data_IF_537919046208
#
_entry.id   IF_537919046208
#
_cell.length_a   1.000
_cell.length_b   1.000
_cell.length_c   1.000
_cell.angle_alpha   90.00
_cell.angle_beta   90.00
_cell.angle_gamma   90.00
#
_symmetry.space_group_name_H-M   'P 1'
#
loop_
_entity.id
_entity.type
_entity.pdbx_description
1 polymer ?
#
# COMPACT_ATOMS: atom_id res chain seq x y z
N UNK A 1 14.06 36.63 -8.76
CA UNK A 1 14.39 35.90 -7.99
C UNK A 1 13.84 34.74 -7.77
N UNK A 2 13.60 33.37 -8.00
CA UNK A 2 12.43 32.66 -7.49
C UNK A 2 13.46 31.53 -6.73
N UNK A 3 13.39 30.98 -5.54
CA UNK A 3 14.11 30.43 -4.56
C UNK A 3 13.38 28.93 -4.52
N UNK A 4 13.27 27.42 -4.34
CA UNK A 4 12.78 26.86 -4.17
C UNK A 4 13.83 25.97 -2.77
N UNK A 5 13.23 25.66 -2.08
CA UNK A 5 14.42 25.00 -0.73
C UNK A 5 16.06 25.11 -0.90
N UNK A 6 15.79 26.45 -1.33
CA UNK A 6 17.41 26.98 -0.68
C UNK A 6 17.95 27.00 -2.50
N UNK A 7 17.18 26.27 -3.08
CA UNK A 7 18.06 25.95 -4.51
C UNK A 7 17.66 27.39 -5.45
N UNK A 8 18.48 28.13 -5.75
CA UNK A 8 18.44 29.53 -7.10
C UNK A 8 17.95 28.80 -8.14
N UNK A 9 16.76 28.97 -8.47
CA UNK A 9 16.56 28.59 -9.88
C UNK A 9 16.63 30.19 -10.98
N UNK A 10 17.50 30.28 -11.85
CA UNK A 10 17.77 31.14 -12.71
C UNK A 10 17.64 32.41 -12.70
N UNK A 11 17.98 33.25 -12.05
CA UNK A 11 18.48 34.85 -12.72
C UNK A 11 17.91 34.81 -14.01
N UNK A 12 16.69 34.85 -14.10
CA UNK A 12 16.34 35.70 -15.63
C UNK A 12 17.07 37.27 -15.96
N UNK A 13 18.05 37.29 -16.41
CA UNK A 13 19.32 38.45 -16.71
C UNK A 13 17.66 39.47 -17.19
N UNK A 14 17.24 40.98 -16.25
CA UNK A 14 16.34 41.70 -16.90
C UNK A 14 17.40 42.32 -17.58
N UNK A 15 17.01 42.65 -19.04
CA UNK A 15 17.97 43.85 -19.96
C UNK A 15 18.35 44.94 -19.48
N UNK A 16 19.79 45.02 -19.34
CA UNK A 16 20.14 46.36 -18.73
C UNK A 16 19.36 47.52 -19.02
N UNK A 17 18.53 48.67 -18.77
CA UNK A 17 17.75 49.28 -18.65
C UNK A 17 16.85 49.53 -17.55
N UNK A 18 16.22 51.23 -17.82
CA UNK A 18 15.25 51.04 -16.62
C UNK A 18 14.19 50.47 -16.41
N UNK A 19 14.52 50.15 -14.66
CA UNK A 19 13.59 48.22 -14.60
C UNK A 19 11.98 49.22 -14.23
N UNK A 20 11.33 49.13 -15.25
CA UNK A 20 9.87 49.25 -15.08
C UNK A 20 8.70 48.31 -14.06
N UNK A 21 8.48 48.82 -12.74
CA UNK A 21 7.68 48.34 -11.67
C UNK A 21 6.91 47.66 -12.60
N UNK A 22 6.31 46.23 -12.38
CA UNK A 22 5.18 45.93 -12.59
C UNK A 22 3.83 46.40 -11.54
N UNK A 23 3.06 47.23 -13.10
CA UNK A 23 2.26 48.06 -12.06
C UNK A 23 0.68 47.03 -12.01
N UNK A 24 0.69 46.18 -11.12
CA UNK A 24 -1.05 45.67 -10.96
C UNK A 24 -1.89 46.11 -10.52
N UNK A 25 -3.18 46.22 -11.32
CA UNK A 25 -3.91 47.34 -10.73
C UNK A 25 -5.51 46.46 -10.41
N UNK A 26 -5.10 44.56 -10.37
CA UNK A 26 -6.10 43.81 -9.78
C UNK A 26 -6.03 43.25 -8.38
N UNK A 27 -6.94 42.51 -8.13
CA UNK A 27 -6.99 42.12 -6.95
C UNK A 27 -5.96 40.85 -6.62
N UNK A 28 -4.90 40.87 -5.70
CA UNK A 28 -4.29 39.70 -5.80
C UNK A 28 -5.08 38.03 -5.41
N UNK A 29 -4.68 37.28 -5.97
CA UNK A 29 -5.46 35.82 -5.93
C UNK A 29 -4.49 34.86 -5.28
N UNK A 30 -4.66 34.13 -4.28
CA UNK A 30 -3.80 33.30 -3.91
C UNK A 30 -4.56 31.87 -3.87
N UNK A 31 -4.47 30.92 -4.02
CA UNK A 31 -4.67 29.40 -4.38
C UNK A 31 -5.92 29.14 -5.20
N UNK A 32 -6.41 30.03 -6.08
CA UNK A 32 -7.35 30.25 -7.28
C UNK A 32 -6.79 30.81 -8.39
N UNK A 33 -7.20 30.78 -9.47
CA UNK A 33 -7.57 31.84 -10.47
C UNK A 33 -8.90 32.90 -10.28
N UNK A 34 -8.68 33.78 -11.13
CA UNK A 34 -9.20 35.05 -11.15
C UNK A 34 -11.10 33.98 -12.07
N UNK A 35 -11.29 33.24 -12.41
CA UNK A 35 -12.01 32.27 -12.88
C UNK A 35 -12.51 31.13 -12.32
N UNK A 36 -11.90 30.86 -11.37
CA UNK A 36 -12.23 29.89 -9.85
C UNK A 36 -11.76 28.82 -10.55
N UNK A 37 -11.31 28.19 -12.07
CA UNK A 37 -10.86 27.39 -12.06
C UNK A 37 -9.42 26.48 -11.93
N UNK A 38 -8.91 25.39 -11.96
CA UNK A 38 -7.52 24.89 -11.68
C UNK A 38 -6.95 25.63 -10.49
N UNK A 39 -7.30 25.66 -9.06
CA UNK A 39 -7.52 26.20 -7.96
C UNK A 39 -6.10 25.44 -7.29
N UNK A 40 -5.39 25.68 -6.35
CA UNK A 40 -4.61 24.82 -5.55
C UNK A 40 -5.21 24.31 -4.46
N UNK A 41 -5.03 22.87 -3.95
CA UNK A 41 -5.68 22.45 -2.73
C UNK A 41 -4.32 21.90 -2.17
N UNK A 42 -4.27 22.51 -1.11
CA UNK A 42 -3.03 22.42 0.39
C UNK A 42 -2.86 23.29 1.20
N UNK A 43 -1.67 23.72 1.90
CA UNK A 43 -1.10 24.42 2.94
C UNK A 43 -0.32 25.43 2.34
N UNK A 44 -0.76 26.62 2.76
CA UNK A 44 0.14 27.78 2.84
C UNK A 44 0.36 28.43 4.19
N UNK A 45 1.32 28.70 4.63
CA UNK A 45 1.92 29.20 5.65
C UNK A 45 2.95 30.18 5.34
N UNK A 46 3.37 31.31 6.33
CA UNK A 46 4.23 32.40 6.61
C UNK A 46 4.23 33.47 4.67
N UNK A 47 2.92 33.34 4.47
CA UNK A 47 3.04 33.85 3.48
C UNK A 47 3.40 35.54 3.68
N UNK A 48 4.30 35.90 2.54
CA UNK A 48 4.65 37.34 2.67
C UNK A 48 4.37 37.84 2.07
N UNK A 49 4.26 39.29 1.17
CA UNK A 49 3.66 40.26 0.11
C UNK A 49 4.94 41.73 0.14
N UNK A 50 5.68 41.54 -0.58
CA UNK A 50 6.19 42.74 -0.14
C UNK A 50 6.83 43.27 1.21
N UNK A 51 7.73 42.06 1.15
CA UNK A 51 8.43 41.40 2.71
C UNK A 51 7.07 42.09 4.41
N UNK A 52 6.19 42.07 3.58
CA UNK A 52 5.29 42.33 4.94
C UNK A 52 4.35 40.86 5.17
N UNK A 53 4.65 40.19 6.38
CA UNK A 53 3.43 39.16 6.71
C UNK A 53 2.17 39.48 6.71
N UNK A 54 1.52 38.69 5.86
CA UNK A 54 -0.27 38.55 5.47
C UNK A 54 -0.37 37.85 6.68
N UNK A 55 -1.62 38.08 7.55
CA UNK A 55 -2.29 37.05 8.45
C UNK A 55 -3.21 36.25 7.58
N UNK A 56 -2.81 34.79 7.23
CA UNK A 56 -3.61 34.06 6.38
C UNK A 56 -4.73 33.58 7.57
N UNK A 57 -4.88 33.45 8.76
CA UNK A 57 -5.50 33.00 9.73
C UNK A 57 -6.83 33.73 9.90
N UNK A 58 -6.41 34.86 10.29
CA UNK A 58 -7.29 35.88 9.86
C UNK A 58 -7.84 35.62 8.60
N UNK A 59 -7.74 35.77 7.57
CA UNK A 59 -8.49 35.42 6.53
C UNK A 59 -9.22 34.54 6.26
N UNK A 60 -8.94 33.61 6.94
CA UNK A 60 -9.57 31.88 6.61
C UNK A 60 -10.55 32.37 7.39
N UNK A 61 -10.68 32.77 8.74
CA UNK A 61 -12.08 33.15 9.75
C UNK A 61 -13.17 33.48 9.32
N UNK A 62 -12.97 34.46 7.87
CA UNK A 62 -13.78 35.18 7.03
C UNK A 62 -14.96 34.19 6.69
N UNK A 63 -14.90 33.16 6.72
CA UNK A 63 -15.46 32.10 6.33
C UNK A 63 -15.65 31.82 4.83
N UNK A 64 -14.28 31.74 4.14
CA UNK A 64 -14.30 31.65 2.92
C UNK A 64 -14.38 30.13 2.27
N UNK A 65 -14.79 29.92 1.56
CA UNK A 65 -15.64 28.41 1.41
C UNK A 65 -14.08 27.45 0.69
N UNK A 66 -14.08 26.30 1.58
CA UNK A 66 -12.73 25.49 1.13
C UNK A 66 -11.68 25.74 2.08
N UNK A 67 -11.67 26.87 2.49
CA UNK A 67 -10.66 27.51 3.62
C UNK A 67 -10.96 27.27 4.99
N UNK A 68 -9.51 26.86 5.98
CA UNK A 68 -9.81 26.36 6.99
C UNK A 68 -8.40 27.06 7.85
N UNK A 69 -8.54 27.24 8.97
CA UNK A 69 -7.19 27.44 10.14
C UNK A 69 -7.01 25.89 10.04
N UNK A 70 -5.20 25.86 9.89
CA UNK A 70 -4.32 24.99 10.33
C UNK A 70 -3.70 23.79 8.98
N UNK A 71 -3.38 22.84 9.14
CA UNK A 71 -2.80 21.99 8.14
C UNK A 71 -2.52 21.23 9.05
N UNK A 72 -3.44 20.41 8.94
CA UNK A 72 -3.33 18.95 9.74
C UNK A 72 -3.19 17.83 9.17
N UNK A 73 -2.28 16.60 9.15
CA UNK A 73 -2.30 16.10 8.15
C UNK A 73 -3.37 15.12 8.77
N UNK A 74 -4.07 14.41 7.50
CA UNK A 74 -5.34 13.24 7.56
C UNK A 74 -4.08 12.21 8.57
N UNK A 75 -3.34 12.12 8.44
CA UNK A 75 -3.20 10.35 8.29
C UNK A 75 -2.84 10.31 9.99
N UNK A 76 -2.24 11.78 10.82
CA UNK A 76 -1.77 12.12 11.90
C UNK A 76 -3.07 11.13 12.92
N UNK A 77 -3.89 11.35 13.16
CA UNK A 77 -5.19 10.54 13.79
C UNK A 77 -5.54 8.85 13.52
N UNK A 78 -4.08 8.53 12.92
CA UNK A 78 -4.14 7.47 12.59
C UNK A 78 -5.86 6.35 12.22
N UNK A 79 -6.50 6.76 11.15
CA UNK A 79 -7.45 6.78 10.96
C UNK A 79 -7.50 5.16 9.76
N UNK A 80 -6.50 4.54 9.38
CA UNK A 80 -7.25 3.10 8.85
C UNK A 80 -6.51 2.04 10.23
N UNK A 81 -7.78 1.32 10.14
CA UNK A 81 -7.86 0.25 11.36
C UNK A 81 -7.04 -0.81 10.69
N UNK A 82 -6.60 -2.00 11.75
CA UNK A 82 -6.28 -3.47 11.30
C UNK A 82 -5.59 -3.20 10.94
N UNK A 83 -4.24 -2.35 10.99
CA UNK A 83 -2.66 -2.24 10.52
C UNK A 83 -2.98 -1.86 8.74
N UNK A 84 -3.93 -1.06 8.49
CA UNK A 84 -4.04 -0.22 7.29
C UNK A 84 -2.95 0.38 7.68
N UNK A 85 -2.63 0.86 5.59
CA UNK A 85 -1.57 1.73 5.53
C UNK A 85 -2.14 2.92 5.49
N UNK A 86 -1.95 4.35 5.98
CA UNK A 86 -2.89 5.15 5.70
C UNK A 86 -2.04 5.77 4.59
N UNK A 87 -2.34 6.79 3.94
CA UNK A 87 -1.96 7.62 3.13
C UNK A 87 -2.30 8.85 2.40
N UNK A 88 -1.47 10.29 3.13
CA UNK A 88 -1.89 11.41 3.07
C UNK A 88 -2.35 12.08 1.58
N UNK A 89 -3.34 12.57 1.51
CA UNK A 89 -3.89 13.44 0.52
C UNK A 89 -3.95 14.97 0.79
N UNK A 90 -4.46 16.08 -0.27
CA UNK A 90 -4.19 16.90 0.20
C UNK A 90 -5.08 17.30 0.57
N UNK A 91 -6.79 16.68 1.00
CA UNK A 91 -7.49 17.48 1.26
C UNK A 91 -8.41 16.27 2.19
N UNK A 92 -7.82 15.20 2.47
CA UNK A 92 -8.31 13.59 2.49
C UNK A 92 -7.15 12.32 2.67
N UNK A 93 -7.58 11.78 3.32
CA UNK A 93 -6.57 10.09 3.41
C UNK A 93 -7.43 9.14 2.53
N UNK A 94 -6.79 8.24 2.42
CA UNK A 94 -6.71 6.76 1.61
C UNK A 94 -6.28 5.84 2.29
N UNK A 95 -6.76 4.88 2.89
CA UNK A 95 -5.95 3.34 3.65
C UNK A 95 -6.02 2.18 2.62
N UNK A 96 -4.91 2.25 2.70
CA UNK A 96 -4.68 0.90 1.90
C UNK A 96 -4.64 -0.25 2.72
N UNK A 97 -5.42 -1.57 2.36
CA UNK A 97 -5.78 -2.55 3.27
C UNK A 97 -5.58 -3.59 2.28
N UNK A 98 -5.05 -3.84 1.03
CA UNK A 98 -4.44 -4.95 0.25
C UNK A 98 -3.71 -5.82 1.58
N UNK A 99 -2.63 -5.63 2.42
CA UNK A 99 -1.90 -6.40 3.30
C UNK A 99 -3.00 -6.53 4.76
N UNK A 100 -4.03 -6.47 4.41
CA UNK A 100 -4.75 -6.54 5.60
C UNK A 100 -5.53 -7.79 5.11
N UNK A 101 -6.62 -8.50 6.04
CA UNK A 101 -7.70 -9.44 6.63
C UNK A 101 -9.08 -8.95 6.47
N UNK A 102 -8.77 -7.27 6.17
CA UNK A 102 -10.30 -6.28 6.25
C UNK A 102 -9.77 -5.25 4.46
N UNK A 103 -11.11 -4.84 4.77
CA UNK A 103 -11.68 -3.98 3.21
C UNK A 103 -12.39 -2.32 3.40
N UNK A 104 -12.84 -1.41 3.24
CA UNK A 104 -13.83 -0.75 3.18
C UNK A 104 -12.76 0.59 3.34
N UNK A 105 -13.23 1.86 3.60
CA UNK A 105 -12.54 2.65 3.49
C UNK A 105 -11.48 3.34 4.45
N UNK A 106 -11.57 2.88 5.47
CA UNK A 106 -10.57 2.23 7.02
C UNK A 106 -10.49 1.29 7.19
N UNK A 107 -10.64 -0.14 6.52
CA UNK A 107 -9.91 -1.19 6.71
C UNK A 107 -10.92 -1.93 8.29
N UNK A 108 -11.90 -0.92 8.07
CA UNK A 108 -12.98 -1.94 9.42
C UNK A 108 -13.68 -2.96 9.02
N UNK A 109 -13.42 -3.32 7.93
CA UNK A 109 -14.87 -4.25 7.12
C UNK A 109 -13.95 -5.65 7.20
N UNK A 110 -14.13 -7.10 7.79
CA UNK A 110 -14.01 -8.43 7.89
C UNK A 110 -13.75 -8.60 6.19
N UNK A 111 -12.68 -9.71 5.31
CA UNK A 111 -12.81 -10.17 4.81
C UNK A 111 -12.71 -11.45 5.31
N UNK A 112 -13.76 -12.29 5.11
CA UNK A 112 -13.57 -13.85 5.27
C UNK A 112 -14.75 -14.76 4.93
N UNK A 113 -14.45 -15.56 4.71
CA UNK A 113 -15.86 -16.81 4.57
C UNK A 113 -15.48 -17.93 4.87
N UNK A 114 -16.81 -18.47 5.47
CA UNK A 114 -16.51 -19.96 6.11
C UNK A 114 -16.88 -21.06 5.21
N UNK A 115 -15.84 -21.81 5.02
CA UNK A 115 -15.54 -22.73 4.08
C UNK A 115 -16.19 -24.20 4.36
N UNK A 116 -16.67 -24.73 4.08
CA UNK A 116 -16.98 -26.90 3.92
C UNK A 116 -16.36 -27.36 3.30
N UNK A 117 -15.76 -28.54 3.70
CA UNK A 117 -14.67 -29.52 3.47
C UNK A 117 -15.40 -29.74 1.48
N UNK A 118 -16.15 -29.97 1.44
CA UNK A 118 -16.85 -29.89 -0.06
C UNK A 118 -16.78 -28.30 -1.24
N UNK A 119 -16.69 -27.55 -0.06
CA UNK A 119 -16.62 -26.16 -0.93
C UNK A 119 -15.35 -25.70 -1.66
N UNK A 120 -15.43 -25.03 -2.79
CA UNK A 120 -13.91 -24.42 -2.97
C UNK A 120 -14.39 -22.90 -3.80
N UNK A 121 -13.55 -22.21 -3.63
CA UNK A 121 -13.69 -21.19 -4.29
C UNK A 121 -12.79 -20.62 -5.38
N UNK A 122 -12.93 -20.65 -6.74
CA UNK A 122 -11.88 -20.78 -7.55
C UNK A 122 -12.08 -19.15 -8.56
N UNK A 123 -11.00 -18.88 -8.91
CA UNK A 123 -10.58 -17.56 -9.44
C UNK A 123 -9.99 -18.16 -10.85
N UNK A 124 -10.74 -17.85 -12.14
CA UNK A 124 -9.53 -18.58 -13.53
C UNK A 124 -9.22 -16.75 -13.97
N UNK A 125 -7.37 -16.84 -13.96
CA UNK A 125 -7.60 -15.67 -14.53
C UNK A 125 -7.11 -15.60 -16.07
N UNK A 126 -8.35 -15.06 -17.22
CA UNK A 126 -8.09 -14.99 -18.40
C UNK A 126 -7.20 -14.19 -18.80
N UNK A 127 -6.22 -14.62 -19.93
CA UNK A 127 -5.02 -14.06 -20.43
C UNK A 127 -3.81 -14.85 -20.42
N UNK A 128 -3.23 -14.49 -21.46
CA UNK A 128 -1.10 -14.88 -21.37
C UNK A 128 -0.85 -14.48 -19.94
N UNK A 129 -0.33 -15.30 -19.14
CA UNK A 129 0.80 -15.12 -17.88
C UNK A 129 1.64 -15.13 -18.33
N UNK A 130 3.15 -14.76 -17.93
CA UNK A 130 4.52 -15.48 -17.19
C UNK A 130 3.98 -15.89 -15.78
N UNK A 131 4.76 -16.42 -15.72
CA UNK A 131 5.56 -16.81 -14.34
C UNK A 131 6.37 -15.83 -13.64
N UNK A 132 5.54 -15.70 -12.36
CA UNK A 132 6.31 -14.71 -11.52
C UNK A 132 7.78 -14.93 -10.84
N UNK A 133 8.65 -14.34 -10.47
CA UNK A 133 10.14 -14.45 -9.82
C UNK A 133 9.84 -14.06 -8.14
N UNK A 134 8.87 -13.16 -7.82
CA UNK A 134 8.53 -13.45 -6.70
C UNK A 134 6.85 -12.63 -6.52
N UNK A 135 6.83 -13.20 -5.71
CA UNK A 135 4.79 -12.90 -4.66
C UNK A 135 5.30 -13.08 -3.84
N UNK A 136 4.09 -12.12 -2.89
CA UNK A 136 3.93 -11.55 -1.62
C UNK A 136 2.17 -12.42 -1.86
N UNK A 137 2.39 -12.90 -0.58
CA UNK A 137 0.70 -13.42 -0.31
C UNK A 137 0.44 -13.81 1.42
N UNK A 138 -0.79 -13.31 1.63
CA UNK A 138 -1.08 -13.52 2.61
C UNK A 138 -2.22 -14.18 2.91
N UNK A 139 -2.12 -15.27 4.28
CA UNK A 139 -3.42 -15.83 4.29
C UNK A 139 -3.93 -16.04 5.57
N UNK A 140 -4.72 -15.61 5.83
CA UNK A 140 -5.26 -15.54 7.12
C UNK A 140 -6.35 -16.97 7.44
N UNK A 141 -6.79 -17.79 8.47
CA UNK A 141 -7.32 -19.03 8.56
C UNK A 141 -7.51 -19.27 10.20
N UNK A 142 -8.43 -19.57 10.19
CA UNK A 142 -9.12 -20.24 11.57
C UNK A 142 -9.68 -22.10 11.55
N UNK A 143 -8.65 -23.59 11.57
CA UNK A 143 -9.71 -24.61 11.88
C UNK A 143 -8.95 -24.86 13.01
N UNK A 144 -10.36 -25.99 12.69
CA UNK A 144 -10.15 -27.19 13.70
C UNK A 144 -10.09 -28.56 13.22
N UNK A 145 -10.24 -28.98 12.05
CA UNK A 145 -9.69 -29.76 10.85
C UNK A 145 -7.77 -30.48 11.43
N UNK A 146 -7.57 -31.18 10.99
CA UNK A 146 -5.98 -31.92 11.53
C UNK A 146 -5.76 -31.36 10.33
N UNK A 147 -6.52 -31.00 8.67
CA UNK A 147 -6.01 -31.16 7.55
C UNK A 147 -6.86 -30.31 6.56
N UNK A 148 -6.36 -29.37 5.92
CA UNK A 148 -7.31 -29.02 4.99
C UNK A 148 -6.14 -27.95 3.92
N UNK A 149 -6.78 -27.55 2.65
CA UNK A 149 -6.58 -26.94 1.72
C UNK A 149 -6.41 -25.40 2.14
N UNK A 150 -5.73 -24.24 2.11
CA UNK A 150 -5.75 -23.38 2.37
C UNK A 150 -6.06 -22.46 0.65
N UNK A 151 -4.68 -22.38 -0.10
CA UNK A 151 -4.79 -21.76 -1.43
C UNK A 151 -4.33 -22.52 -2.07
N UNK A 152 -4.11 -22.41 -3.52
CA UNK A 152 -3.60 -23.08 -4.36
C UNK A 152 -3.09 -22.05 -5.98
N UNK A 153 -2.30 -21.96 -6.64
CA UNK A 153 -2.19 -21.30 -7.96
C UNK A 153 -2.12 -22.99 -8.86
N UNK A 154 -2.10 -22.84 -10.16
CA UNK A 154 -2.03 -23.84 -10.82
C UNK A 154 -2.16 -23.03 -12.12
N UNK A 155 -1.35 -23.85 -13.12
CA UNK A 155 -1.05 -23.27 -14.85
C UNK A 155 -1.29 -24.95 -14.99
N UNK A 156 -2.65 -24.62 -16.54
CA UNK A 156 -2.80 -25.69 -17.10
C UNK A 156 -1.41 -25.71 -18.50
N UNK A 157 -1.23 -24.35 -18.45
CA UNK A 157 -0.29 -24.61 -20.25
C UNK A 157 1.25 -24.87 -19.09
N UNK A 158 1.77 -24.11 -18.54
CA UNK A 158 3.24 -24.84 -17.68
C UNK A 158 3.44 -25.82 -17.00
N UNK A 159 2.08 -26.24 -16.18
CA UNK A 159 2.06 -27.08 -15.33
C UNK A 159 2.66 -26.89 -14.19
N UNK A 160 2.77 -25.41 -13.95
CA UNK A 160 3.02 -25.26 -12.70
C UNK A 160 2.65 -24.58 -11.41
N UNK A 161 2.90 -24.81 -10.05
CA UNK A 161 1.60 -24.86 -9.25
C UNK A 161 2.05 -24.55 -8.08
N UNK A 162 1.54 -23.75 -6.74
CA UNK A 162 1.73 -23.78 -5.68
C UNK A 162 0.38 -24.16 -4.64
N UNK A 163 0.42 -25.29 -3.44
CA UNK A 163 -0.52 -25.35 -2.44
C UNK A 163 0.43 -24.94 -0.96
N UNK A 164 -0.66 -24.65 -0.17
CA UNK A 164 -0.53 -24.16 1.26
C UNK A 164 -1.70 -24.48 1.40
N UNK A 165 -1.25 -25.65 3.02
CA UNK A 165 -2.53 -26.59 3.06
C UNK A 165 -1.48 -26.61 4.85
N UNK A 166 -3.06 -27.45 5.14
CA UNK A 166 -2.32 -27.90 6.62
C UNK A 166 -2.37 -29.33 6.83
N UNK A 167 -1.04 -29.90 7.09
CA UNK A 167 -1.17 -31.74 7.40
C UNK A 167 -2.25 -32.23 8.07
N UNK A 168 -1.95 -33.57 8.09
CA UNK A 168 -2.42 -34.62 8.66
C UNK A 168 -1.94 -34.41 10.44
N UNK A 169 -0.75 -33.70 10.29
CA UNK A 169 -0.49 -33.36 11.85
C UNK A 169 -0.55 -32.12 12.16
N UNK A 170 -1.16 -31.40 11.37
CA UNK A 170 -1.57 -30.27 11.99
C UNK A 170 -0.57 -28.81 11.57
N UNK A 171 0.67 -29.55 10.86
CA UNK A 171 1.50 -28.56 10.74
C UNK A 171 1.33 -27.75 9.01
N UNK A 172 1.95 -26.59 8.93
CA UNK A 172 1.38 -25.65 8.04
C UNK A 172 2.62 -26.54 6.77
N UNK A 173 2.21 -26.90 5.69
CA UNK A 173 2.86 -27.27 4.60
C UNK A 173 2.71 -26.36 3.30
N UNK A 174 3.79 -26.00 2.97
CA UNK A 174 3.90 -25.16 0.97
C UNK A 174 4.46 -26.57 0.26
N UNK A 175 3.95 -26.59 -1.06
CA UNK A 175 4.30 -27.65 -1.88
C UNK A 175 3.77 -27.10 -3.38
N UNK A 176 4.96 -26.92 -4.29
CA UNK A 176 5.51 -25.79 -5.09
C UNK A 176 6.57 -26.45 -6.09
N UNK A 177 5.93 -26.14 -7.58
CA UNK A 177 6.59 -26.93 -8.67
C UNK A 177 6.59 -25.46 -9.91
N UNK A 178 7.73 -24.98 -9.96
CA UNK A 178 8.16 -23.97 -11.03
C UNK A 178 8.55 -24.21 -12.18
N UNK A 179 8.74 -25.62 -12.25
CA UNK A 179 9.69 -25.73 -13.67
C UNK A 179 10.91 -26.43 -13.44
N UNK A 180 11.77 -26.27 -12.18
CA UNK A 180 12.93 -26.99 -11.93
C UNK A 180 13.02 -28.10 -11.05
N UNK A 181 11.99 -28.56 -10.41
CA UNK A 181 11.49 -29.90 -9.34
C UNK A 181 10.34 -29.29 -8.35
N UNK A 182 9.68 -30.11 -8.19
CA UNK A 182 8.74 -30.23 -6.80
C UNK A 182 9.41 -30.10 -5.59
N UNK A 183 9.35 -28.91 -4.93
CA UNK A 183 9.74 -28.90 -3.24
C UNK A 183 8.33 -29.25 -2.83
N UNK A 184 8.84 -29.14 -1.54
CA UNK A 184 7.74 -29.28 0.09
C UNK A 184 8.60 -28.78 1.37
N UNK A 185 8.13 -27.55 1.76
CA UNK A 185 8.62 -27.09 2.47
C UNK A 185 7.04 -27.01 3.93
N UNK A 186 7.76 -27.58 5.33
CA UNK A 186 6.64 -27.80 6.38
C UNK A 186 7.22 -26.39 7.35
N UNK A 187 6.62 -25.82 7.97
CA UNK A 187 6.90 -24.72 9.26
C UNK A 187 7.39 -25.15 10.01
N UNK A 188 8.45 -25.10 11.01
CA UNK A 188 9.07 -25.44 12.10
C UNK A 188 7.55 -25.40 12.98
N UNK A 189 7.97 -26.29 14.19
CA UNK A 189 7.61 -26.14 15.19
C UNK A 189 6.04 -25.44 15.87
N UNK A 190 5.10 -25.71 15.25
CA UNK A 190 3.61 -25.71 15.95
C UNK A 190 2.53 -25.98 14.94
N UNK A 191 1.25 -27.16 15.89
CA UNK A 191 0.08 -27.57 15.01
C UNK A 191 -0.28 -26.04 15.20
N UNK A 192 -1.05 -26.37 14.48
CA UNK A 192 -2.18 -24.72 14.01
C UNK A 192 -3.66 -25.13 13.91
N UNK A 193 -4.06 -26.62 15.31
CA UNK A 193 -5.35 -26.83 15.11
C UNK A 193 -5.96 -26.29 16.45
N UNK A 194 -5.95 -24.76 16.60
CA UNK A 194 -6.60 -24.49 18.26
C UNK A 194 -7.42 -23.47 18.20
N UNK A 195 -8.35 -23.72 17.03
CA UNK A 195 -9.78 -22.96 16.68
C UNK A 195 -9.56 -21.71 17.05
N UNK A 196 -8.13 -21.05 16.89
CA UNK A 196 -7.29 -19.55 17.02
C UNK A 196 -7.23 -19.00 15.55
N UNK A 197 -7.56 -17.86 15.61
CA UNK A 197 -6.74 -17.03 13.88
C UNK A 197 -5.45 -17.01 13.32
N UNK A 198 -4.85 -17.59 12.88
CA UNK A 198 -3.84 -17.61 12.21
C UNK A 198 -3.39 -16.74 10.87
N UNK A 199 -2.49 -15.68 10.89
CA UNK A 199 -1.78 -15.38 9.68
C UNK A 199 -0.77 -16.00 9.25
N UNK A 200 -0.83 -16.51 7.94
CA UNK A 200 0.32 -16.47 6.93
C UNK A 200 0.99 -15.73 6.63
N UNK A 201 1.85 -15.39 6.46
CA UNK A 201 2.80 -14.39 5.25
C UNK A 201 3.29 -15.36 4.55
N UNK A 202 3.70 -15.27 3.04
CA UNK A 202 4.93 -15.84 2.22
C UNK A 202 5.01 -14.77 1.21
N UNK A 203 6.46 -14.84 1.06
CA UNK A 203 7.11 -14.42 0.12
C UNK A 203 8.31 -15.06 -0.30
N UNK A 204 8.35 -14.85 -1.96
CA UNK A 204 9.68 -15.64 -2.66
C UNK A 204 10.56 -14.37 -2.96
N UNK A 205 11.73 -13.99 -3.18
CA UNK A 205 12.52 -13.03 -3.35
C UNK A 205 13.98 -13.69 -3.60
N UNK A 206 15.04 -13.03 -4.30
CA UNK A 206 16.08 -13.25 -5.13
C UNK A 206 15.60 -14.54 -6.45
N UNK A 207 14.66 -13.48 -7.36
CA UNK A 207 14.52 -14.68 -8.39
C UNK A 207 13.64 -15.49 -8.13
N UNK A 208 13.11 -15.90 -7.13
CA UNK A 208 12.18 -16.83 -6.92
C UNK A 208 13.38 -18.29 -6.29
N UNK A 209 14.48 -17.94 -5.80
CA UNK A 209 15.63 -19.53 -5.40
C UNK A 209 15.36 -18.92 -3.74
N UNK A 210 14.34 -18.15 -3.20
CA UNK A 210 14.42 -18.01 -1.11
C UNK A 210 12.64 -17.39 -1.21
N UNK A 211 12.55 -18.63 -0.49
CA UNK A 211 11.18 -18.85 -0.04
C UNK A 211 11.09 -18.30 1.14
N UNK A 212 10.50 -17.41 2.24
CA UNK A 212 10.11 -16.98 3.24
C UNK A 212 9.10 -17.00 3.47
N UNK A 213 8.52 -17.45 4.51
CA UNK A 213 7.47 -18.27 5.37
C UNK A 213 7.31 -17.05 6.84
N UNK A 214 6.42 -16.59 7.33
CA UNK A 214 6.02 -16.02 8.13
C UNK A 214 4.41 -16.61 8.96
N UNK A 215 4.39 -16.91 10.40
CA UNK A 215 3.52 -17.69 10.66
C UNK A 215 3.27 -16.36 12.02
N UNK A 216 1.94 -15.60 12.01
CA UNK A 216 1.26 -14.73 13.06
C UNK A 216 2.59 -13.63 13.07
N UNK A 217 3.02 -13.01 14.43
CA UNK A 217 4.21 -12.58 14.93
C UNK A 217 5.77 -13.11 15.18
N UNK A 218 5.97 -14.29 14.78
CA UNK A 218 6.71 -15.06 15.09
C UNK A 218 7.96 -14.58 13.57
N UNK A 219 9.59 -14.75 14.28
CA UNK A 219 10.41 -14.93 12.90
C UNK A 219 10.34 -15.36 11.80
N UNK A 220 10.43 -14.43 10.98
CA UNK A 220 10.29 -15.81 9.03
C UNK A 220 11.92 -16.55 9.00
N UNK A 221 11.02 -17.46 8.86
CA UNK A 221 11.75 -18.47 8.58
C UNK A 221 12.34 -18.52 6.79
N UNK A 222 13.25 -18.60 6.27
CA UNK A 222 13.73 -18.26 4.99
C UNK A 222 14.24 -19.86 4.64
N UNK A 223 14.36 -20.50 3.14
CA UNK A 223 14.35 -21.60 2.52
C UNK A 223 14.84 -21.24 1.41
N UNK A 224 16.07 -21.69 1.13
CA UNK A 224 16.98 -21.40 0.29
C UNK A 224 16.96 -22.50 -0.94
N UNK A 225 17.06 -22.70 -2.66
CA UNK A 225 16.48 -23.36 -3.39
C UNK A 225 17.48 -23.28 -4.75
N UNK A 226 18.23 -24.30 -5.11
CA UNK A 226 19.20 -24.16 -6.65
C UNK A 226 17.95 -24.16 -7.83
N UNK A 227 18.21 -23.10 -8.40
CA UNK A 227 17.21 -22.86 -9.24
C UNK A 227 17.73 -23.53 -10.81
N UNK A 228 17.74 -24.11 -11.43
CA UNK A 228 18.60 -24.92 -12.54
C UNK A 228 18.54 -23.98 -13.46
N UNK A 229 19.11 -23.08 -13.90
CA UNK A 229 18.61 -22.25 -15.43
C UNK A 229 17.85 -23.23 -16.13
N UNK A 230 17.02 -22.75 -16.81
CA UNK A 230 16.37 -23.41 -18.14
C UNK A 230 17.01 -23.10 -19.38
#
# INVERSE_FOLDING_TARGET
MIVIDGAMKAEVLEPLGPVRALHLTSKFVLGASTEYKDGFTGCIRAFQMNGKLVDLRSIARNGLYGVVEGCVGKCISNPCLNNGTCHERYDSYWCDCRWTAFKGPICADEIGVNMKSSSMIKYDFMGNFRSTIAEKIRVGFITTHPSGFLLGFFSNTSGEYLTIMISNSGHLRVVFDFGFERREVIYPEKTYLHAQFHDLRLSRKNGGSTLVLQMDDHKPEEYHFDIKAS
#
